data_IF_384182032879
#
_entry.id   IF_384182032879
#
_cell.length_a   1.000
_cell.length_b   1.000
_cell.length_c   1.000
_cell.angle_alpha   90.00
_cell.angle_beta   90.00
_cell.angle_gamma   90.00
#
_symmetry.space_group_name_H-M   'P 1'
#
loop_
_entity.id
_entity.type
_entity.pdbx_description
1 polymer ?
#
# COMPACT_ATOMS: atom_id res chain seq x y z
N UNK A 1 0.13 -15.88 5.26
CA UNK A 1 0.02 -14.83 5.96
C UNK A 1 -0.87 -13.96 6.14
N UNK A 2 -1.03 -14.04 7.38
CA UNK A 2 -1.86 -12.69 8.24
C UNK A 2 -1.40 -11.61 7.60
N UNK A 3 -2.61 -10.20 7.72
CA UNK A 3 -2.28 -9.29 7.59
C UNK A 3 -3.18 -8.36 8.41
N UNK A 4 -2.70 -7.77 9.09
CA UNK A 4 -3.43 -6.60 10.04
C UNK A 4 -3.47 -5.09 9.35
N UNK A 5 -4.48 -4.29 9.02
CA UNK A 5 -4.47 -3.12 8.24
C UNK A 5 -4.56 -2.50 9.18
N UNK A 6 -2.75 -1.40 8.54
CA UNK A 6 -3.06 0.46 8.99
C UNK A 6 -3.84 1.03 8.28
N UNK A 7 -3.94 1.51 7.61
CA UNK A 7 -4.99 2.46 6.76
C UNK A 7 -5.60 1.92 5.75
N UNK A 8 -6.36 2.80 5.46
CA UNK A 8 -7.27 2.89 4.75
C UNK A 8 -8.02 4.05 3.84
N UNK A 9 -7.79 4.38 2.69
CA UNK A 9 -8.51 5.86 1.92
C UNK A 9 -9.81 5.61 2.47
N UNK A 10 -9.99 6.84 3.21
CA UNK A 10 -11.52 7.02 3.94
C UNK A 10 -12.05 8.18 3.13
N UNK A 11 -11.35 8.36 1.77
CA UNK A 11 -12.06 9.17 0.51
C UNK A 11 -13.25 8.16 -0.44
N UNK A 12 -12.65 7.27 -0.74
CA UNK A 12 -13.22 6.10 -1.73
C UNK A 12 -14.69 5.22 -0.95
N UNK A 13 -15.22 5.84 -2.23
CA UNK A 13 -16.75 5.36 -2.36
C UNK A 13 -17.04 3.68 -2.19
N UNK A 14 -17.89 3.29 -3.25
CA UNK A 14 -18.11 1.84 -3.37
C UNK A 14 -17.09 1.11 -4.13
N UNK A 15 -16.32 1.60 -5.36
CA UNK A 15 -15.08 1.43 -5.66
C UNK A 15 -14.14 0.91 -5.13
N UNK A 16 -13.53 0.17 -4.15
CA UNK A 16 -12.67 -0.36 -3.83
C UNK A 16 -11.58 0.81 -2.92
N UNK A 17 -11.24 0.23 -2.17
CA UNK A 17 -10.29 1.61 -0.88
C UNK A 17 -9.11 0.87 -0.91
N UNK A 18 -7.98 1.51 -1.48
CA UNK A 18 -6.70 1.76 -1.58
C UNK A 18 -6.30 1.81 0.11
N UNK A 19 -5.47 0.62 0.18
CA UNK A 19 -4.91 0.24 1.87
C UNK A 19 -3.61 -0.59 2.16
N UNK A 20 -3.22 -0.13 3.19
CA UNK A 20 -2.15 -0.35 3.75
C UNK A 20 -1.71 -1.63 4.48
N UNK A 21 -1.21 -2.83 4.69
CA UNK A 21 -1.17 -3.68 5.74
C UNK A 21 0.18 -3.92 5.86
N UNK A 22 0.40 -4.24 8.05
CA UNK A 22 1.39 -5.06 8.47
C UNK A 22 1.11 -6.48 8.17
N UNK A 23 1.86 -6.89 7.69
CA UNK A 23 2.34 -8.68 7.72
C UNK A 23 2.88 -9.24 8.91
N UNK A 24 2.11 -9.98 8.95
CA UNK A 24 3.15 -11.00 10.28
C UNK A 24 4.27 -11.02 10.19
N UNK A 25 5.26 -11.10 9.20
CA UNK A 25 6.21 -10.93 9.11
C UNK A 25 7.20 -9.67 8.78
N UNK A 26 6.31 -8.42 9.45
CA UNK A 26 7.11 -7.25 9.54
C UNK A 26 6.96 -6.62 7.62
N UNK A 27 6.57 -7.23 7.11
CA UNK A 27 6.67 -6.98 5.22
C UNK A 27 4.95 -5.52 5.75
N UNK A 28 5.28 -4.71 4.64
CA UNK A 28 3.98 -4.04 4.51
C UNK A 28 3.42 -4.49 2.91
N UNK A 29 2.56 -4.67 2.64
CA UNK A 29 1.56 -4.99 1.60
C UNK A 29 0.53 -4.08 1.50
N UNK A 30 0.39 -3.45 -0.11
CA UNK A 30 0.19 -2.77 -0.72
C UNK A 30 -1.17 -3.08 -1.44
N UNK A 31 -2.86 -2.80 -1.02
CA UNK A 31 -3.41 -3.23 -2.15
C UNK A 31 -4.03 -1.70 -2.70
N UNK A 32 -4.33 -1.33 -3.99
CA UNK A 32 -4.80 -0.60 -4.69
C UNK A 32 -4.91 -0.52 -5.90
N UNK A 33 -5.65 -0.30 -6.71
CA UNK A 33 -5.68 -0.01 -8.56
C UNK A 33 -4.12 -0.44 -8.94
N UNK A 34 -3.89 -1.11 -10.00
CA UNK A 34 -2.80 -1.32 -10.89
C UNK A 34 -2.16 -0.09 -11.91
N UNK A 35 -1.06 0.81 -11.91
CA UNK A 35 -1.14 1.77 -12.50
C UNK A 35 -1.20 1.28 -14.12
N UNK A 36 -1.53 1.63 -15.10
CA UNK A 36 -1.56 1.42 -16.68
C UNK A 36 -0.34 1.42 -17.04
N UNK A 37 0.13 0.64 -18.42
CA UNK A 37 1.00 0.39 -18.93
C UNK A 37 2.01 1.33 -19.33
N UNK A 38 1.03 2.40 -19.73
CA UNK A 38 2.40 3.81 -19.61
C UNK A 38 3.09 4.30 -18.70
N UNK A 39 2.46 4.51 -17.43
CA UNK A 39 2.92 4.37 -16.51
C UNK A 39 3.74 3.60 -15.77
N UNK A 40 3.29 2.39 -16.04
CA UNK A 40 4.58 1.13 -15.60
C UNK A 40 6.14 1.24 -16.33
N UNK A 41 5.84 1.44 -17.43
CA UNK A 41 6.70 1.51 -18.25
C UNK A 41 8.02 2.79 -17.70
N UNK A 42 7.92 3.72 -16.86
CA UNK A 42 8.31 4.76 -16.17
C UNK A 42 9.18 3.88 -15.28
N UNK A 43 8.78 2.30 -14.55
CA UNK A 43 9.73 2.29 -13.69
C UNK A 43 11.03 1.81 -13.99
N UNK A 44 11.75 1.74 -13.01
CA UNK A 44 13.65 1.56 -13.04
C UNK A 44 13.75 0.15 -12.74
N UNK A 45 14.52 -0.81 -13.56
CA UNK A 45 14.42 -2.52 -13.66
C UNK A 45 13.47 -3.32 -12.93
N UNK A 46 12.29 -2.82 -13.47
CA UNK A 46 11.19 -4.03 -13.18
C UNK A 46 11.59 -5.32 -13.29
N UNK A 47 11.49 -6.70 -12.63
CA UNK A 47 11.46 -7.93 -12.59
C UNK A 47 10.43 -8.86 -12.70
N UNK A 48 10.61 -9.98 -13.59
CA UNK A 48 9.22 -10.86 -13.58
C UNK A 48 8.37 -11.28 -12.11
N UNK A 49 6.82 -10.73 -12.11
CA UNK A 49 6.61 -10.60 -11.54
C UNK A 49 6.02 -9.04 -10.48
N UNK A 50 7.16 -8.38 -10.55
CA UNK A 50 7.00 -7.12 -10.12
C UNK A 50 5.42 -6.34 -10.96
N UNK A 51 5.00 -5.98 -10.07
CA UNK A 51 3.30 -5.02 -10.20
C UNK A 51 3.80 -3.71 -9.54
N UNK A 52 3.49 -2.46 -10.05
CA UNK A 52 3.15 -1.20 -9.32
C UNK A 52 1.23 -0.66 -8.82
N UNK A 53 1.33 -0.09 -8.00
CA UNK A 53 0.08 0.00 -7.61
C UNK A 53 0.11 1.54 -7.27
N UNK A 54 -1.07 1.83 -7.33
CA UNK A 54 -1.19 3.63 -7.16
C UNK A 54 -1.82 3.95 -5.54
N UNK A 55 -1.00 4.49 -4.66
CA UNK A 55 -2.08 4.94 -3.59
C UNK A 55 -1.80 6.30 -3.24
N UNK A 56 -2.44 7.09 -2.14
CA UNK A 56 -2.78 8.45 -2.35
C UNK A 56 -2.14 8.38 -0.75
N UNK A 57 -0.93 9.77 -1.18
CA UNK A 57 -0.05 10.36 -0.13
C UNK A 57 -0.51 9.87 1.18
N UNK A 58 -1.41 10.96 1.11
CA UNK A 58 -1.96 10.89 2.58
C UNK A 58 -2.64 9.15 3.33
N UNK A 59 -2.87 8.42 2.58
CA UNK A 59 -2.95 6.93 3.26
C UNK A 59 -1.62 6.39 3.41
N UNK A 60 -0.30 6.54 3.25
CA UNK A 60 0.96 6.40 3.22
C UNK A 60 1.09 6.95 4.40
N UNK A 61 1.36 7.91 4.94
CA UNK A 61 1.91 9.42 5.67
C UNK A 61 1.13 8.38 6.74
N UNK A 62 -0.28 8.28 6.83
CA UNK A 62 -1.34 7.62 7.63
C UNK A 62 -0.88 6.42 8.32
N UNK A 63 -0.79 5.44 7.34
CA UNK A 63 0.29 4.75 7.38
C UNK A 63 1.83 4.03 8.81
N UNK A 64 2.57 4.94 8.25
CA UNK A 64 3.64 5.43 9.00
C UNK A 64 3.30 5.24 10.16
N UNK A 65 2.75 6.16 10.05
CA UNK A 65 2.03 7.34 12.06
C UNK A 65 1.84 5.75 12.52
N UNK A 66 1.18 4.95 12.32
CA UNK A 66 0.57 4.27 12.75
C UNK A 66 1.55 2.80 13.06
N UNK A 67 2.36 2.27 12.04
CA UNK A 67 3.42 1.63 12.41
C UNK A 67 4.68 1.97 13.40
N UNK A 68 4.76 3.15 13.32
CA UNK A 68 5.56 3.62 14.31
C UNK A 68 4.86 3.76 16.03
N UNK A 69 3.68 3.94 16.38
CA UNK A 69 3.12 3.87 17.40
C UNK A 69 2.61 2.45 17.74
N UNK A 70 2.93 1.64 17.29
CA UNK A 70 2.69 0.25 17.15
C UNK A 70 4.65 -0.12 17.24
N UNK A 71 5.58 -0.14 17.22
CA UNK A 71 6.98 -0.23 17.35
C UNK A 71 7.34 0.29 18.76
N UNK A 72 6.91 1.27 19.34
CA UNK A 72 6.41 2.22 20.51
C UNK A 72 5.94 1.43 22.20
N UNK A 73 4.80 0.29 21.48
CA UNK A 73 4.79 -0.75 22.50
C UNK A 73 5.24 -1.90 22.75
#
# INVERSE_FOLDING_TARGET
MRLEMLCKDQKSGANGCPAIYLAENGQIVVQGPMVDQDTFANLVNVLPGEVALRIDPEVLLDAVERLRAKEAD
#
